data_IF_517619300585
#
_entry.id   IF_517619300585
#
_cell.length_a   1.000
_cell.length_b   1.000
_cell.length_c   1.000
_cell.angle_alpha   90.00
_cell.angle_beta   90.00
_cell.angle_gamma   90.00
#
_symmetry.space_group_name_H-M   'P 1'
#
loop_
_entity.id
_entity.type
_entity.pdbx_description
1 polymer ?
#
# COMPACT_ATOMS: atom_id res chain seq x y z
N UNK A 1 20.46 22.55 25.39
CA UNK A 1 19.18 23.13 25.19
C UNK A 1 18.26 22.32 24.28
N UNK A 2 16.88 22.22 24.84
CA UNK A 2 15.94 20.86 23.81
C UNK A 2 15.36 21.93 23.19
N UNK A 3 15.24 22.35 21.92
CA UNK A 3 14.69 22.83 21.08
C UNK A 3 12.84 21.28 20.80
N UNK A 4 11.73 21.93 21.13
CA UNK A 4 10.58 21.24 21.47
C UNK A 4 10.24 22.02 20.07
N UNK A 5 10.15 20.80 18.90
CA UNK A 5 9.41 21.65 17.91
C UNK A 5 7.83 20.30 18.26
N UNK A 6 6.68 21.26 18.24
CA UNK A 6 5.40 21.01 18.48
C UNK A 6 5.34 20.56 16.94
N UNK A 7 4.90 20.03 16.45
CA UNK A 7 4.86 19.00 15.06
C UNK A 7 2.88 19.29 14.98
N UNK A 8 2.49 20.37 14.73
CA UNK A 8 0.85 20.51 14.23
C UNK A 8 0.50 19.17 13.66
N UNK A 9 -0.71 18.36 13.59
CA UNK A 9 -1.49 17.63 12.56
C UNK A 9 -0.85 17.80 11.41
N UNK A 10 -0.29 17.63 10.77
CA UNK A 10 -0.67 17.50 9.45
C UNK A 10 -1.39 16.50 8.47
N UNK A 11 -2.56 16.36 8.27
CA UNK A 11 -3.31 15.22 7.64
C UNK A 11 -3.17 15.77 6.48
N UNK A 12 -2.10 14.88 5.91
CA UNK A 12 -1.89 15.07 4.13
C UNK A 12 -3.11 13.82 3.94
N UNK A 13 -4.32 14.76 2.67
CA UNK A 13 -5.62 14.66 2.25
C UNK A 13 -4.97 14.62 0.77
N UNK A 14 -4.12 14.17 0.78
CA UNK A 14 -3.47 13.75 -0.40
C UNK A 14 -3.06 12.59 -0.67
N UNK A 15 -3.85 12.56 -2.06
CA UNK A 15 -3.64 10.71 -2.34
C UNK A 15 -2.23 10.10 -3.01
N UNK A 16 -1.67 9.22 -2.16
CA UNK A 16 -0.26 8.88 -2.78
C UNK A 16 -0.54 8.49 -3.92
N UNK A 17 0.25 8.30 -4.96
CA UNK A 17 0.16 7.29 -5.92
C UNK A 17 1.61 7.04 -5.99
N UNK A 18 1.77 5.40 -6.44
CA UNK A 18 3.26 4.89 -6.56
C UNK A 18 2.89 3.63 -7.52
N UNK A 19 4.33 4.22 -8.56
CA UNK A 19 4.10 3.06 -9.94
C UNK A 19 5.46 2.04 -9.53
N UNK A 20 5.26 0.89 -9.80
CA UNK A 20 5.65 0.26 -9.75
C UNK A 20 6.05 -0.76 -11.03
N UNK A 21 7.43 -0.61 -11.86
CA UNK A 21 7.38 -1.28 -12.83
C UNK A 21 8.47 -2.80 -12.96
N UNK A 22 9.29 -2.76 -11.92
CA UNK A 22 9.77 -4.49 -11.07
C UNK A 22 9.18 -5.15 -10.63
N UNK A 23 8.80 -5.99 -11.22
CA UNK A 23 7.61 -7.08 -10.19
C UNK A 23 8.32 -8.77 -10.22
N UNK A 24 9.55 -8.63 -10.54
CA UNK A 24 10.58 -9.81 -10.36
C UNK A 24 10.56 -10.24 -8.52
N UNK A 25 10.52 -9.58 -8.07
CA UNK A 25 10.88 -9.31 -6.49
C UNK A 25 9.82 -8.90 -5.27
N UNK A 26 9.64 -9.28 -4.34
CA UNK A 26 9.37 -8.91 -2.82
C UNK A 26 9.15 -7.37 -3.36
N UNK A 27 8.24 -7.00 -2.86
CA UNK A 27 8.10 -4.89 -2.70
C UNK A 27 7.26 -4.90 -1.42
N UNK A 28 7.89 -4.42 -0.59
CA UNK A 28 7.36 -3.72 0.67
C UNK A 28 7.20 -2.42 0.52
N UNK A 29 5.82 -1.66 0.87
CA UNK A 29 5.76 0.26 0.93
C UNK A 29 5.08 -0.29 2.58
N UNK A 30 5.44 0.68 3.12
CA UNK A 30 5.35 0.59 4.75
C UNK A 30 5.09 2.70 5.07
N UNK A 31 3.96 2.42 5.51
CA UNK A 31 3.80 3.53 5.88
C UNK A 31 3.65 3.79 7.32
N UNK A 32 4.90 4.15 8.17
CA UNK A 32 4.96 4.38 9.80
C UNK A 32 4.68 5.83 10.41
N UNK A 33 4.22 5.14 11.88
CA UNK A 33 3.70 6.28 12.71
C UNK A 33 2.32 6.82 12.39
N UNK A 34 1.69 6.24 11.42
CA UNK A 34 0.16 6.92 11.31
C UNK A 34 -0.51 6.70 12.66
N UNK A 35 -0.61 8.69 13.06
CA UNK A 35 -1.17 8.85 14.44
C UNK A 35 -2.67 10.02 13.54
N UNK A 36 -3.78 9.63 14.52
CA UNK A 36 -5.16 10.19 14.18
C UNK A 36 -5.71 9.65 12.60
N UNK A 37 -5.70 8.31 12.73
CA UNK A 37 -6.33 8.12 11.25
C UNK A 37 -7.43 7.16 11.72
N UNK A 38 -8.56 7.26 10.88
CA UNK A 38 -9.69 6.26 11.11
C UNK A 38 -9.93 5.57 10.05
N UNK A 39 -9.77 6.11 8.99
CA UNK A 39 -9.83 5.32 7.10
C UNK A 39 -8.73 5.29 6.75
N UNK A 40 -8.63 3.60 5.66
CA UNK A 40 -7.54 3.74 4.89
C UNK A 40 -8.36 3.40 3.05
N UNK A 41 -8.30 4.36 2.29
CA UNK A 41 -8.71 3.83 1.05
C UNK A 41 -7.90 3.54 0.20
N UNK A 42 -7.21 2.21 -0.59
CA UNK A 42 -6.15 1.67 -1.32
C UNK A 42 -7.29 0.88 -2.57
N UNK A 43 -6.14 1.15 -3.53
CA UNK A 43 -6.63 0.77 -4.64
C UNK A 43 -4.91 0.66 -5.60
N UNK A 44 -5.16 -0.91 -5.70
CA UNK A 44 -3.85 -1.45 -6.80
C UNK A 44 -4.28 -1.84 -7.95
N UNK A 45 -3.83 -1.23 -9.06
CA UNK A 45 -4.40 -1.80 -10.05
C UNK A 45 -2.78 -2.00 -11.13
N UNK A 46 -3.16 -3.38 -11.88
CA UNK A 46 -2.22 -3.46 -12.76
C UNK A 46 -2.19 -4.43 -13.60
N UNK A 47 -0.96 -5.16 -14.26
CA UNK A 47 -0.87 -6.53 -15.25
C UNK A 47 0.39 -6.73 -14.69
N UNK A 48 0.22 -8.00 -14.45
CA UNK A 48 1.22 -8.88 -14.59
C UNK A 48 1.14 -9.86 -15.16
N UNK A 49 2.16 -11.04 -15.86
CA UNK A 49 2.39 -12.06 -16.53
C UNK A 49 3.02 -13.02 -15.59
N UNK A 50 2.05 -13.97 -14.97
CA UNK A 50 2.13 -14.90 -14.06
C UNK A 50 1.18 -14.98 -12.68
N UNK A 51 1.05 -15.27 -11.70
CA UNK A 51 0.43 -14.88 -10.54
C UNK A 51 1.55 -14.50 -9.41
N UNK A 52 0.77 -13.76 -8.81
CA UNK A 52 1.27 -13.09 -7.06
C UNK A 52 0.58 -12.75 -6.07
N UNK A 53 0.77 -12.68 -4.86
CA UNK A 53 0.08 -12.22 -3.75
C UNK A 53 0.45 -10.66 -3.30
N UNK A 54 -0.25 -10.37 -3.17
CA UNK A 54 -0.72 -8.70 -2.22
C UNK A 54 -1.26 -9.09 -1.14
N UNK A 55 -0.59 -8.53 -0.04
CA UNK A 55 -1.29 -8.20 1.56
C UNK A 55 -1.31 -6.99 1.63
N UNK A 56 -2.38 -6.69 2.81
CA UNK A 56 -2.36 -5.62 3.42
C UNK A 56 -2.07 -5.93 4.59
N UNK A 57 -1.10 -5.12 5.36
CA UNK A 57 -0.62 -6.20 6.81
C UNK A 57 -1.31 -7.54 6.84
N UNK A 58 -2.14 -7.68 8.10
CA UNK A 58 -2.20 -9.03 7.75
C UNK A 58 -3.69 -9.67 7.75
N UNK A 59 -5.05 -8.32 7.38
CA UNK A 59 -5.88 -7.76 7.20
C UNK A 59 -6.40 -8.16 6.17
N UNK A 60 -5.84 -7.75 4.84
CA UNK A 60 -6.45 -8.47 3.65
C UNK A 60 -5.09 -9.23 3.11
N UNK A 61 -5.69 -9.65 2.45
CA UNK A 61 -4.23 -10.83 1.39
C UNK A 61 -5.37 -11.35 0.39
N UNK A 62 -4.68 -11.31 -1.06
CA UNK A 62 -5.36 -11.78 -2.28
C UNK A 62 -4.18 -12.37 -3.21
N UNK A 63 -4.50 -13.31 -4.23
CA UNK A 63 -3.57 -13.94 -4.77
C UNK A 63 -4.28 -13.17 -6.76
N UNK A 64 -3.42 -12.71 -7.18
CA UNK A 64 -3.29 -11.75 -8.08
C UNK A 64 -2.73 -12.41 -9.78
N UNK A 65 -3.69 -12.47 -10.51
CA UNK A 65 -2.81 -12.78 -11.87
C UNK A 65 -3.55 -11.60 -13.19
N UNK A 66 -2.35 -11.91 -14.34
CA UNK A 66 -3.10 -11.25 -15.18
C UNK A 66 -3.22 -9.48 -15.28
N UNK A 67 -4.74 -8.87 -15.56
CA UNK A 67 -4.48 -7.42 -14.95
C UNK A 67 -5.96 -8.24 -13.83
N UNK A 68 -5.48 -7.29 -12.97
CA UNK A 68 -6.45 -6.93 -11.33
C UNK A 68 -5.95 -5.71 -11.00
N UNK A 69 -7.37 -5.81 -9.99
CA UNK A 69 -7.89 -5.05 -8.66
C UNK A 69 -7.68 -5.53 -7.92
N UNK A 70 -6.82 -4.58 -7.17
CA UNK A 70 -6.66 -5.00 -5.79
C UNK A 70 -7.35 -4.00 -4.58
N UNK A 71 -8.75 -3.48 -4.06
CA UNK A 71 -9.30 -2.62 -3.24
C UNK A 71 -9.23 -2.79 -1.39
N UNK A 72 -9.32 -1.82 -0.96
CA UNK A 72 -9.83 -1.66 0.63
C UNK A 72 -9.78 -0.33 0.64
N UNK A 73 -11.03 -0.50 1.55
CA UNK A 73 -11.62 0.89 1.89
C UNK A 73 -12.45 0.60 3.21
N UNK A 74 -11.88 0.59 4.37
CA UNK A 74 -12.48 0.72 5.94
C UNK A 74 -11.66 0.91 6.79
N UNK A 75 -12.31 1.07 8.06
CA UNK A 75 -11.77 1.74 8.96
C UNK A 75 -10.40 1.40 9.33
N UNK A 76 -9.29 2.25 9.99
CA UNK A 76 -7.95 1.93 10.34
C UNK A 76 -7.74 2.22 11.17
N UNK A 77 -7.40 1.45 12.04
CA UNK A 77 -6.43 1.37 13.78
C UNK A 77 -5.18 1.30 13.88
N UNK A 78 -4.44 0.82 13.07
CA UNK A 78 -3.24 0.70 12.98
C UNK A 78 -1.83 1.87 12.88
N UNK A 79 -1.23 1.82 13.75
CA UNK A 79 -0.28 2.79 13.63
C UNK A 79 0.95 2.71 12.41
N UNK A 80 0.34 1.82 11.58
CA UNK A 80 1.30 1.32 10.47
C UNK A 80 0.46 0.91 9.42
N UNK A 81 0.55 1.10 7.87
CA UNK A 81 0.06 -0.02 6.68
C UNK A 81 1.41 -0.18 6.28
N UNK A 82 1.96 -1.78 6.02
CA UNK A 82 2.32 -2.12 5.28
C UNK A 82 1.83 -3.24 3.67
N UNK A 83 1.98 -2.89 2.34
CA UNK A 83 1.88 -3.28 1.23
C UNK A 83 2.51 -4.36 0.97
N UNK A 84 2.27 -5.53 0.97
CA UNK A 84 3.91 -6.63 0.16
C UNK A 84 3.33 -7.21 -0.90
N UNK A 85 4.11 -7.08 -1.84
CA UNK A 85 3.92 -7.99 -3.26
C UNK A 85 4.89 -9.06 -3.11
N UNK A 86 4.87 -10.23 -3.00
CA UNK A 86 5.43 -11.57 -3.74
C UNK A 86 4.64 -12.08 -4.41
N UNK A 87 6.30 -12.02 -5.78
CA UNK A 87 5.86 -12.87 -6.59
C UNK A 87 5.46 -14.43 -6.50
N UNK A 88 4.56 -15.20 -6.91
CA UNK A 88 4.34 -16.77 -7.03
C UNK A 88 4.59 -16.92 -8.37
N UNK A 89 5.45 -16.48 -9.71
CA UNK A 89 5.80 -17.12 -10.84
C UNK A 89 5.19 -15.45 -11.53
N UNK A 90 5.07 -14.49 -11.24
CA UNK A 90 4.95 -13.40 -11.96
C UNK A 90 6.77 -13.17 -12.44
N UNK A 91 6.75 -12.49 -13.82
CA UNK A 91 8.31 -12.16 -14.18
C UNK A 91 8.35 -10.82 -14.63
N UNK A 92 6.99 -10.44 -15.80
CA UNK A 92 6.55 -8.94 -16.00
C UNK A 92 5.39 -8.40 -15.78
N UNK A 93 5.44 -6.94 -15.75
CA UNK A 93 4.26 -6.28 -15.58
C UNK A 93 4.73 -4.84 -14.92
N UNK A 94 3.61 -4.38 -14.46
CA UNK A 94 3.50 -3.10 -13.41
C UNK A 94 2.32 -2.96 -13.02
N UNK A 95 2.34 -2.43 -11.89
CA UNK A 95 1.11 -1.70 -11.35
C UNK A 95 0.96 -0.58 -10.60
N UNK A 96 0.16 0.20 -10.04
CA UNK A 96 -0.07 1.40 -9.57
C UNK A 96 -1.01 1.34 -8.05
N UNK A 97 -0.37 1.50 -7.01
CA UNK A 97 -0.45 1.45 -6.27
C UNK A 97 -1.21 3.15 -5.67
N UNK A 98 -2.24 3.57 -5.29
CA UNK A 98 -2.79 4.47 -4.79
C UNK A 98 -3.56 4.11 -3.96
N UNK A 99 -3.15 5.19 -2.39
CA UNK A 99 -3.81 4.68 -1.15
C UNK A 99 -4.37 6.56 -0.61
N UNK A 100 -4.71 6.69 0.46
CA UNK A 100 -5.08 7.37 1.58
C UNK A 100 -5.96 7.09 2.45
N UNK A 101 -5.08 7.93 3.37
CA UNK A 101 -5.55 8.42 5.00
C UNK A 101 -6.39 8.75 4.84
N UNK A 102 -7.63 9.06 5.98
CA UNK A 102 -8.34 9.60 6.52
C UNK A 102 -8.37 10.09 7.94
#
# INVERSE_FOLDING_TARGET
MKLLLCVSCYYSNNKTVIEVSDISQIIEISDKKLYSVYSLELEIIGTIDGEAKIRLNDIKKEIIKNIFIFKYSADWYSNNATIIYEPLGASKGSFVIKYRFY
#
